data_IF_549195081421
#
_entry.id   IF_549195081421
#
_cell.length_a   1.000
_cell.length_b   1.000
_cell.length_c   1.000
_cell.angle_alpha   90.00
_cell.angle_beta   90.00
_cell.angle_gamma   90.00
#
_symmetry.space_group_name_H-M   'P 1'
#
loop_
_entity.id
_entity.type
_entity.pdbx_description
1 polymer ?
#
# COMPACT_ATOMS: atom_id res chain seq x y z
N UNK A 1 29.53 5.83 13.89
CA UNK A 1 29.19 5.18 15.10
C UNK A 1 27.89 5.78 14.72
N UNK A 2 26.83 4.81 14.36
CA UNK A 2 25.26 5.50 15.08
C UNK A 2 24.90 5.13 15.72
N UNK A 3 24.31 5.49 17.16
CA UNK A 3 24.00 4.89 18.21
C UNK A 3 22.60 4.00 18.15
N UNK A 4 22.76 2.96 18.89
CA UNK A 4 21.90 1.95 18.63
C UNK A 4 20.21 2.30 18.22
N UNK A 5 19.97 3.32 19.37
CA UNK A 5 18.73 4.28 18.93
C UNK A 5 18.27 4.93 18.15
N UNK A 6 19.34 5.27 16.98
CA UNK A 6 19.06 6.26 15.71
C UNK A 6 18.83 5.57 14.91
N UNK A 7 19.00 4.61 14.58
CA UNK A 7 18.48 3.62 13.33
C UNK A 7 16.73 3.31 13.48
N UNK A 8 16.66 2.80 14.65
CA UNK A 8 14.86 2.40 14.66
C UNK A 8 13.96 3.95 14.73
N UNK A 9 14.64 4.89 15.47
CA UNK A 9 14.45 6.26 15.44
C UNK A 9 13.77 6.24 13.93
N UNK A 10 14.22 6.56 13.27
CA UNK A 10 14.01 6.89 11.83
C UNK A 10 12.98 6.07 11.25
N UNK A 11 13.29 4.80 11.16
CA UNK A 11 12.23 4.22 10.50
C UNK A 11 10.78 4.90 11.01
N UNK A 12 10.50 5.14 12.61
CA UNK A 12 9.40 4.77 13.19
C UNK A 12 9.04 6.43 12.71
N UNK A 13 10.05 7.51 12.64
CA UNK A 13 9.56 8.87 12.02
C UNK A 13 9.22 8.86 10.95
N UNK A 14 9.67 7.59 9.46
CA UNK A 14 8.65 7.62 8.34
C UNK A 14 7.45 7.27 8.16
N UNK A 15 7.35 6.46 9.61
CA UNK A 15 6.15 6.00 9.48
C UNK A 15 4.76 6.93 10.05
N UNK A 16 5.26 7.58 11.20
CA UNK A 16 4.77 8.45 11.20
C UNK A 16 4.55 9.95 10.21
N UNK A 17 5.47 10.44 9.68
CA UNK A 17 5.05 11.15 8.61
C UNK A 17 4.16 10.41 7.47
N UNK A 18 3.64 9.12 7.29
CA UNK A 18 3.24 8.84 6.35
C UNK A 18 1.33 8.60 7.19
N UNK A 19 1.79 8.59 8.68
CA UNK A 19 -0.09 9.11 8.88
C UNK A 19 -0.73 10.87 8.98
N UNK A 20 0.42 11.51 8.97
CA UNK A 20 -0.15 12.93 8.59
C UNK A 20 0.02 13.28 7.24
N UNK A 21 -1.38 12.99 6.94
CA UNK A 21 -2.32 13.04 5.45
C UNK A 21 -2.12 14.05 5.20
N UNK A 22 -2.33 15.20 6.12
CA UNK A 22 -2.70 16.64 5.72
C UNK A 22 -1.34 17.45 5.51
N UNK A 23 -0.29 17.24 5.93
CA UNK A 23 1.04 17.74 5.62
C UNK A 23 1.07 18.56 6.96
N UNK A 24 0.46 18.41 8.28
CA UNK A 24 0.15 19.90 9.16
C UNK A 24 1.37 19.72 10.08
N UNK A 25 2.28 17.88 9.89
CA UNK A 25 3.37 17.93 11.37
C UNK A 25 2.91 17.19 12.28
N UNK A 26 1.28 16.43 12.43
CA UNK A 26 0.72 16.52 13.46
C UNK A 26 -0.30 15.23 13.42
N UNK A 27 -0.07 14.01 14.18
CA UNK A 27 -1.01 13.00 14.02
C UNK A 27 -2.04 12.68 14.49
N UNK A 28 -3.26 11.81 14.69
CA UNK A 28 -4.19 11.89 15.60
C UNK A 28 -3.80 10.59 16.57
N UNK A 29 -4.15 10.99 17.72
CA UNK A 29 -3.89 10.17 19.09
C UNK A 29 -4.47 9.10 18.78
N UNK A 30 -5.83 8.40 18.11
CA UNK A 30 -6.24 7.23 17.84
C UNK A 30 -4.85 6.26 16.61
N UNK A 31 -4.41 7.10 15.35
CA UNK A 31 -3.28 6.39 14.60
C UNK A 31 -2.05 6.55 15.42
N UNK A 32 -1.83 6.80 16.58
CA UNK A 32 -0.59 6.82 17.37
C UNK A 32 -0.86 5.64 18.21
N UNK A 33 -2.20 5.11 18.65
CA UNK A 33 -2.22 4.14 19.73
C UNK A 33 -2.15 3.34 18.70
N UNK A 34 -2.63 2.54 17.63
CA UNK A 34 -2.33 1.44 16.96
C UNK A 34 -1.02 1.79 16.14
N UNK A 35 -0.32 2.68 15.88
CA UNK A 35 1.39 2.83 15.77
C UNK A 35 2.01 2.29 16.94
N UNK A 36 1.67 2.26 18.03
CA UNK A 36 2.36 2.33 19.54
C UNK A 36 2.61 1.12 19.92
N UNK A 37 1.14 0.50 19.72
CA UNK A 37 0.67 -0.79 20.17
C UNK A 37 1.40 -1.72 19.42
N UNK A 38 1.90 -1.70 17.63
CA UNK A 38 2.31 -2.58 16.86
C UNK A 38 3.96 -2.38 17.04
N UNK A 39 4.36 -1.28 17.33
CA UNK A 39 6.09 -1.33 17.45
C UNK A 39 5.98 -1.79 18.90
N UNK A 40 5.35 -1.96 20.16
CA UNK A 40 6.01 -2.57 21.11
C UNK A 40 5.70 -4.31 20.53
N UNK A 41 4.67 -4.27 20.06
CA UNK A 41 4.44 -5.99 19.93
C UNK A 41 5.76 -6.25 19.19
N UNK A 42 6.37 -5.64 17.77
CA UNK A 42 7.59 -6.12 17.09
C UNK A 42 8.67 -5.90 18.10
N UNK A 43 9.07 -4.69 18.91
CA UNK A 43 10.12 -4.84 19.83
C UNK A 43 10.25 -5.28 20.85
N UNK A 44 9.03 -6.47 21.16
CA UNK A 44 8.85 -6.72 22.43
C UNK A 44 9.09 -5.91 23.48
N UNK A 45 8.12 -4.95 23.52
CA UNK A 45 8.48 -4.24 25.03
C UNK A 45 7.19 -4.30 25.12
N UNK A 46 6.31 -4.66 26.80
CA UNK A 46 5.40 -4.14 27.18
C UNK A 46 4.83 -3.35 26.83
N UNK A 47 3.50 -3.37 26.33
CA UNK A 47 2.45 -2.39 25.81
C UNK A 47 2.00 -1.81 26.93
N UNK A 48 2.14 -0.31 27.67
CA UNK A 48 0.96 0.25 28.30
C UNK A 48 -0.05 1.11 27.84
N UNK A 49 -1.17 0.74 27.26
CA UNK A 49 -2.12 1.20 27.14
C UNK A 49 -2.61 3.07 27.78
N UNK A 50 -2.13 2.78 28.85
CA UNK A 50 -2.71 4.40 29.94
C UNK A 50 -1.43 5.33 29.89
N UNK A 51 -0.11 4.84 29.57
CA UNK A 51 0.81 5.87 29.68
C UNK A 51 0.86 6.97 28.16
N UNK A 52 0.68 5.89 26.97
CA UNK A 52 0.25 7.01 25.74
C UNK A 52 -1.03 8.30 26.47
N UNK A 53 -1.96 8.45 26.72
CA UNK A 53 -2.95 9.09 27.51
C UNK A 53 -2.81 9.58 28.22
N UNK A 54 -1.86 9.41 29.61
CA UNK A 54 -1.34 10.30 30.75
C UNK A 54 -0.39 11.55 29.81
N UNK A 55 0.91 10.63 29.02
CA UNK A 55 1.39 11.66 28.09
C UNK A 55 1.03 12.77 27.62
N UNK A 56 -0.02 12.54 27.11
CA UNK A 56 -0.50 13.34 26.24
C UNK A 56 -2.18 13.85 26.26
N UNK A 57 -2.01 13.76 27.72
CA UNK A 57 -3.27 14.46 28.45
C UNK A 57 -3.62 15.85 28.15
N UNK A 58 -2.93 16.61 28.28
CA UNK A 58 -3.01 18.02 27.99
C UNK A 58 -3.40 18.57 26.88
N UNK A 59 -3.44 17.26 25.73
CA UNK A 59 -3.31 17.81 24.41
C UNK A 59 -4.71 17.12 23.86
N UNK A 60 -5.67 17.10 24.81
CA UNK A 60 -7.26 16.31 25.03
C UNK A 60 -8.15 16.70 23.42
N UNK A 61 -8.04 17.38 22.62
CA UNK A 61 -8.44 17.75 21.00
C UNK A 61 -7.59 17.92 19.88
N UNK A 62 -6.27 17.97 20.30
CA UNK A 62 -5.02 18.38 19.40
C UNK A 62 -4.58 16.91 18.65
N UNK A 63 -4.07 17.02 17.25
CA UNK A 63 -3.05 16.31 16.56
C UNK A 63 -1.68 16.03 17.23
N UNK A 64 -1.05 15.03 17.42
CA UNK A 64 0.30 15.01 18.21
C UNK A 64 1.48 15.62 17.04
N UNK A 65 2.48 16.27 17.76
CA UNK A 65 3.24 16.36 16.81
C UNK A 65 4.20 15.75 17.03
N UNK A 66 5.13 15.75 15.89
CA UNK A 66 6.86 14.78 16.24
C UNK A 66 7.59 14.89 16.69
N UNK A 67 7.53 16.08 17.63
CA UNK A 67 8.62 16.35 18.89
C UNK A 67 7.67 15.84 19.81
N UNK A 68 6.73 15.73 19.97
CA UNK A 68 6.04 14.99 21.31
C UNK A 68 6.23 13.61 21.53
N UNK A 69 6.05 12.95 20.14
CA UNK A 69 5.98 11.64 19.84
C UNK A 69 7.38 11.36 20.20
N UNK A 70 8.37 11.55 19.49
CA UNK A 70 9.16 11.38 19.39
C UNK A 70 9.92 11.40 21.27
N UNK A 71 9.86 12.14 22.13
CA UNK A 71 9.72 11.99 23.39
C UNK A 71 9.00 11.37 24.41
N UNK A 72 8.03 10.74 23.63
CA UNK A 72 7.00 9.54 24.43
C UNK A 72 8.12 8.26 23.92
N UNK A 73 8.42 8.05 22.57
CA UNK A 73 9.20 7.20 21.95
C UNK A 73 10.20 6.66 22.15
N UNK A 74 11.48 7.51 23.03
CA UNK A 74 12.71 7.98 23.65
C UNK A 74 12.19 7.16 25.26
N UNK A 75 11.24 7.72 25.71
CA UNK A 75 11.63 7.67 27.17
C UNK A 75 10.27 5.90 27.39
N UNK A 76 9.76 5.81 26.74
CA UNK A 76 8.66 4.52 26.74
C UNK A 76 8.70 3.20 26.14
N UNK A 77 9.12 3.73 25.12
CA UNK A 77 9.80 2.22 23.79
C UNK A 77 11.52 2.16 23.89
N UNK A 78 11.97 3.20 23.14
CA UNK A 78 13.16 2.88 22.89
C UNK A 78 14.71 2.69 24.06
N UNK A 79 14.03 3.42 25.57
CA UNK A 79 14.72 2.82 26.15
C UNK A 79 14.43 1.60 26.88
N UNK A 80 13.47 0.79 26.87
CA UNK A 80 13.24 -0.88 27.23
C UNK A 80 13.67 -1.78 26.21
N UNK A 81 13.65 -1.11 25.08
CA UNK A 81 13.99 -2.30 23.70
C UNK A 81 15.56 -2.93 23.98
N UNK A 82 15.22 -4.33 23.94
CA UNK A 82 16.42 -4.86 23.94
C UNK A 82 17.28 -5.61 22.77
N UNK A 83 18.23 -5.20 22.53
CA UNK A 83 19.42 -5.41 21.35
C UNK A 83 19.23 -6.45 20.36
N UNK A 84 18.27 -7.46 20.58
CA UNK A 84 17.81 -8.96 20.14
C UNK A 84 16.45 -8.57 19.37
N UNK A 85 15.76 -7.83 18.76
CA UNK A 85 14.80 -7.33 18.39
C UNK A 85 14.89 -7.68 16.69
N UNK A 86 13.54 -8.55 15.91
CA UNK A 86 13.70 -8.94 14.64
C UNK A 86 14.05 -7.57 13.96
N UNK A 87 15.16 -6.75 13.67
CA UNK A 87 15.18 -5.47 12.78
C UNK A 87 15.12 -5.57 11.46
N UNK A 88 14.32 -6.42 10.89
CA UNK A 88 13.75 -6.97 9.12
C UNK A 88 12.47 -6.50 9.79
N UNK A 89 12.03 -7.33 10.68
CA UNK A 89 10.46 -7.33 10.75
C UNK A 89 9.78 -5.89 11.70
N UNK A 90 10.70 -4.92 12.36
CA UNK A 90 10.53 -3.80 12.60
C UNK A 90 10.51 -3.40 11.43
N UNK A 91 11.36 -3.00 10.48
CA UNK A 91 11.65 -2.30 9.35
C UNK A 91 10.77 -2.24 8.11
N UNK A 92 10.48 -3.52 8.31
CA UNK A 92 8.92 -4.18 7.35
C UNK A 92 7.66 -3.36 8.07
N UNK A 93 7.62 -3.23 9.32
CA UNK A 93 6.19 -2.82 9.38
C UNK A 93 6.43 -1.25 9.50
N UNK A 94 7.28 -0.95 9.97
CA UNK A 94 7.38 0.70 9.46
C UNK A 94 7.30 0.77 7.98
N UNK A 95 8.11 0.15 7.02
CA UNK A 95 7.71 -0.16 5.55
C UNK A 95 6.60 0.21 5.28
N UNK A 96 5.68 -0.68 5.69
CA UNK A 96 4.06 -0.85 5.65
C UNK A 96 3.46 0.65 5.77
N UNK A 97 3.87 1.28 6.86
CA UNK A 97 3.06 2.58 7.18
C UNK A 97 3.92 3.64 5.98
N UNK A 98 5.00 3.31 5.87
CA UNK A 98 5.17 4.51 4.82
C UNK A 98 4.84 4.20 3.51
N UNK A 99 4.87 3.04 2.90
CA UNK A 99 4.13 3.12 1.51
C UNK A 99 3.10 2.16 1.64
N UNK A 100 2.21 3.71 1.00
CA UNK A 100 0.84 3.71 1.47
C UNK A 100 0.12 3.31 0.24
N UNK A 101 1.16 2.32 -0.37
CA UNK A 101 0.55 1.24 -1.62
C UNK A 101 -0.53 0.65 -1.25
N UNK A 102 -1.57 0.26 -1.20
CA UNK A 102 -2.72 -0.92 -0.74
C UNK A 102 -2.48 -2.33 -1.31
N UNK A 103 -1.37 -2.30 -2.19
CA UNK A 103 -1.07 -3.47 -3.36
C UNK A 103 0.43 -4.08 -2.50
N UNK A 104 0.08 -5.33 -2.24
CA UNK A 104 1.69 -6.43 -2.09
C UNK A 104 2.50 -5.91 -3.23
N UNK A 105 3.91 -6.40 -2.92
CA UNK A 105 4.46 -7.02 -3.78
C UNK A 105 4.12 -7.98 -4.96
N UNK A 106 3.75 -8.73 -4.59
CA UNK A 106 2.81 -9.92 -5.08
C UNK A 106 1.61 -10.01 -6.31
N UNK A 107 1.03 -8.78 -5.65
CA UNK A 107 0.23 -7.81 -6.76
C UNK A 107 0.51 -7.39 -7.25
N UNK A 108 1.50 -6.33 -7.04
CA UNK A 108 2.69 -5.32 -8.04
C UNK A 108 2.62 -6.05 -9.38
N UNK A 109 3.29 -7.73 -8.90
CA UNK A 109 3.66 -8.57 -9.86
C UNK A 109 2.76 -8.76 -10.45
N UNK A 110 1.58 -9.13 -10.12
CA UNK A 110 0.42 -9.65 -10.92
C UNK A 110 -0.20 -8.37 -11.99
N UNK A 111 -0.47 -7.48 -11.53
CA UNK A 111 -0.71 -6.02 -12.04
C UNK A 111 0.32 -5.82 -13.07
N UNK A 112 1.98 -6.39 -13.14
CA UNK A 112 2.60 -6.22 -13.99
C UNK A 112 2.68 -6.54 -15.10
N UNK A 113 1.96 -7.99 -14.45
CA UNK A 113 2.17 -9.12 -15.83
C UNK A 113 0.94 -8.85 -16.48
N UNK A 114 -0.10 -8.48 -16.12
CA UNK A 114 -1.90 -7.92 -16.81
C UNK A 114 -1.14 -6.78 -17.48
N UNK A 115 -0.15 -5.99 -16.95
CA UNK A 115 0.04 -4.72 -17.92
C UNK A 115 0.96 -4.99 -19.14
N UNK A 116 2.03 -5.93 -19.42
CA UNK A 116 2.46 -6.62 -20.27
C UNK A 116 1.35 -7.67 -21.24
N UNK A 117 0.43 -7.99 -20.69
CA UNK A 117 -0.17 -8.92 -21.35
C UNK A 117 -1.23 -7.74 -22.09
N UNK A 118 -1.69 -6.50 -21.60
CA UNK A 118 -2.48 -5.37 -22.69
C UNK A 118 -1.92 -4.69 -23.17
N UNK A 119 -0.40 -4.44 -23.23
CA UNK A 119 0.23 -3.62 -23.69
C UNK A 119 0.51 -3.87 -25.20
N UNK A 120 0.83 -3.26 -26.31
CA UNK A 120 1.49 -3.69 -27.39
C UNK A 120 2.59 -3.72 -27.61
N UNK A 121 3.06 -4.46 -28.29
CA UNK A 121 4.21 -5.11 -28.55
C UNK A 121 4.99 -3.87 -29.72
N UNK A 122 4.68 -2.57 -29.12
CA UNK A 122 5.73 -1.87 -29.63
C UNK A 122 5.94 -1.16 -28.17
N UNK A 123 7.43 -0.46 -28.36
CA UNK A 123 8.65 0.21 -27.29
C UNK A 123 8.24 2.01 -28.01
N UNK A 124 7.81 2.78 -26.44
CA UNK A 124 7.92 2.07 -25.16
C UNK A 124 7.02 1.08 -24.83
N UNK A 125 6.63 0.28 -23.71
CA UNK A 125 5.44 -0.17 -23.93
C UNK A 125 4.50 0.32 -22.58
N UNK A 126 3.35 0.98 -23.35
CA UNK A 126 2.08 1.79 -22.57
C UNK A 126 1.16 0.64 -22.53
N UNK A 127 0.14 0.83 -21.60
CA UNK A 127 -1.12 0.53 -21.43
C UNK A 127 -2.19 1.69 -22.53
N UNK A 128 -2.78 1.44 -23.14
CA UNK A 128 -3.19 2.54 -24.07
C UNK A 128 -4.70 2.72 -22.62
N UNK A 129 -5.34 3.94 -22.81
CA UNK A 129 -6.17 4.62 -21.78
C UNK A 129 -7.11 3.32 -21.70
N UNK A 130 -7.61 2.86 -23.13
CA UNK A 130 -8.48 1.68 -23.62
C UNK A 130 -8.22 0.59 -22.64
N UNK A 131 -7.20 0.18 -22.50
CA UNK A 131 -6.98 -0.81 -21.93
C UNK A 131 -7.00 -1.02 -20.47
N UNK A 132 -6.55 0.16 -19.79
CA UNK A 132 -6.59 0.78 -18.66
C UNK A 132 -8.19 0.61 -18.34
N UNK A 133 -9.03 1.55 -18.79
CA UNK A 133 -10.21 1.32 -18.66
C UNK A 133 -10.69 0.22 -18.31
N UNK A 134 -10.70 -0.77 -19.53
CA UNK A 134 -11.16 -2.35 -19.68
C UNK A 134 -10.85 -2.68 -17.93
N UNK A 135 -9.28 -2.76 -17.70
CA UNK A 135 -8.66 -3.22 -16.80
C UNK A 135 -9.92 -3.05 -15.66
N UNK A 136 -9.57 -1.65 -15.12
CA UNK A 136 -10.06 -0.90 -14.06
C UNK A 136 -11.49 -1.31 -13.60
N UNK A 137 -12.33 -1.12 -15.00
CA UNK A 137 -13.98 -2.18 -14.89
C UNK A 137 -13.65 -3.50 -14.29
N UNK A 138 -12.49 -4.22 -15.13
CA UNK A 138 -12.80 -5.74 -14.16
C UNK A 138 -12.69 -5.59 -12.69
N UNK A 139 -11.47 -5.23 -12.54
CA UNK A 139 -10.84 -4.86 -11.12
C UNK A 139 -12.61 -4.48 -10.00
N UNK A 140 -13.08 -3.51 -10.68
CA UNK A 140 -14.13 -2.89 -9.54
C UNK A 140 -15.26 -4.21 -9.98
N UNK A 141 -15.35 -5.00 -11.46
CA UNK A 141 -16.69 -6.00 -10.90
C UNK A 141 -16.05 -7.15 -10.39
N UNK A 142 -14.79 -7.43 -10.07
CA UNK A 142 -14.43 -8.03 -9.40
C UNK A 142 -14.49 -8.34 -7.33
N UNK A 143 -14.68 -6.72 -7.51
CA UNK A 143 -14.76 -6.15 -6.08
C UNK A 143 -16.03 -6.06 -5.68
N UNK A 144 -16.84 -6.82 -6.50
CA UNK A 144 -18.97 -6.02 -6.32
C UNK A 144 -19.43 -4.78 -6.39
N UNK A 145 -18.04 -4.22 -6.95
CA UNK A 145 -18.62 -2.12 -7.06
C UNK A 145 -19.26 -1.95 -8.33
N UNK A 146 -19.80 -1.29 -8.27
CA UNK A 146 -20.42 -0.42 -9.31
C UNK A 146 -19.14 0.57 -9.96
N UNK A 147 -19.06 0.38 -11.36
CA UNK A 147 -18.52 1.04 -12.33
C UNK A 147 -19.13 2.48 -11.95
N UNK A 148 -18.18 3.57 -11.72
CA UNK A 148 -18.68 5.27 -11.82
C UNK A 148 -17.96 5.59 -13.20
N UNK A 149 -18.08 5.40 -14.34
CA UNK A 149 -17.61 6.86 -15.70
C UNK A 149 -16.50 8.12 -15.17
N UNK A 150 -17.43 9.11 -14.16
CA UNK A 150 -16.96 10.23 -13.59
C UNK A 150 -15.75 9.88 -13.14
N UNK A 151 -15.68 8.51 -12.01
CA UNK A 151 -14.61 8.57 -11.47
C UNK A 151 -13.25 8.44 -12.40
N UNK A 152 -13.40 7.84 -13.77
CA UNK A 152 -12.45 7.54 -14.57
C UNK A 152 -11.98 8.60 -15.08
N UNK A 153 -13.09 9.47 -15.50
CA UNK A 153 -12.86 10.55 -16.33
C UNK A 153 -11.94 11.83 -15.33
N UNK A 154 -11.80 11.44 -13.78
CA UNK A 154 -10.89 12.29 -12.91
C UNK A 154 -9.67 11.47 -13.01
N UNK A 155 -9.60 10.24 -13.28
CA UNK A 155 -8.05 9.34 -13.59
C UNK A 155 -7.60 9.94 -14.87
N UNK A 156 -8.20 9.88 -16.31
CA UNK A 156 -7.81 10.52 -17.46
C UNK A 156 -7.17 11.91 -17.34
N UNK A 157 -8.18 13.31 -16.43
CA UNK A 157 -7.15 13.91 -15.84
C UNK A 157 -5.61 14.55 -15.45
N UNK A 158 -5.68 13.42 -14.75
CA UNK A 158 -4.02 13.31 -14.00
C UNK A 158 -3.27 12.42 -14.93
N UNK A 159 -3.58 11.87 -15.96
CA UNK A 159 -2.61 11.36 -16.84
C UNK A 159 -1.79 12.61 -18.02
N UNK A 160 -0.49 12.66 -18.11
CA UNK A 160 0.11 13.50 -18.56
C UNK A 160 -0.61 13.99 -19.73
N UNK A 161 -1.64 15.17 -20.58
CA UNK A 161 -1.96 15.37 -21.12
C UNK A 161 -1.51 15.05 -22.50
N UNK A 162 0.37 14.89 -22.39
CA UNK A 162 0.90 14.10 -23.53
C UNK A 162 1.27 12.57 -23.78
N UNK A 163 0.36 12.07 -23.04
CA UNK A 163 0.56 10.45 -22.96
C UNK A 163 -1.06 9.89 -23.29
N UNK A 164 -0.60 9.07 -24.25
CA UNK A 164 -2.20 8.35 -24.70
C UNK A 164 -1.92 7.06 -23.81
N UNK A 165 -1.51 6.63 -22.43
CA UNK A 165 -1.27 5.68 -21.52
C UNK A 165 -0.45 5.78 -20.59
N UNK A 166 -0.54 4.59 -19.78
CA UNK A 166 0.59 4.25 -18.34
C UNK A 166 1.62 3.26 -18.99
N UNK A 167 2.66 3.38 -18.30
CA UNK A 167 3.49 2.24 -17.83
C UNK A 167 2.80 1.38 -16.80
N UNK A 168 3.73 0.21 -17.00
CA UNK A 168 3.55 -0.76 -15.96
C UNK A 168 3.53 -0.50 -14.28
N UNK A 169 4.86 0.42 -13.95
CA UNK A 169 4.99 1.52 -12.67
C UNK A 169 3.88 2.43 -12.42
N UNK A 170 3.52 3.36 -13.56
CA UNK A 170 2.61 4.04 -13.23
C UNK A 170 1.22 3.52 -13.36
N UNK A 171 0.69 2.68 -14.00
CA UNK A 171 -0.69 1.56 -13.65
C UNK A 171 -0.22 0.77 -11.91
N UNK A 172 0.41 0.47 -11.91
CA UNK A 172 1.11 -0.12 -10.49
C UNK A 172 1.12 0.65 -9.21
N UNK A 173 1.05 2.23 -9.23
CA UNK A 173 1.13 3.53 -8.82
C UNK A 173 -0.42 4.16 -8.46
N UNK A 174 -0.95 3.68 -9.93
CA UNK A 174 -2.84 3.78 -9.66
C UNK A 174 -3.16 3.35 -9.02
N UNK A 175 -3.09 1.92 -9.01
CA UNK A 175 -3.57 0.87 -8.35
C UNK A 175 -3.49 0.73 -6.60
N UNK A 176 -2.34 1.01 -6.90
CA UNK A 176 -1.79 1.07 -5.07
C UNK A 176 -2.28 2.16 -4.39
N UNK A 177 -2.34 3.40 -4.93
CA UNK A 177 -2.45 4.32 -4.38
C UNK A 177 -4.03 4.61 -3.72
N UNK A 178 -4.84 2.95 -3.87
CA UNK A 178 -6.28 3.40 -3.99
C UNK A 178 -7.40 4.42 -4.07
N UNK A 179 -6.74 4.96 -5.37
CA UNK A 179 -7.71 6.15 -5.88
C UNK A 179 -9.02 5.58 -6.47
N UNK A 180 -9.07 4.55 -7.35
CA UNK A 180 -9.75 3.74 -8.22
C UNK A 180 -10.77 2.97 -6.72
N UNK A 181 -10.25 2.70 -5.80
CA UNK A 181 -10.77 1.24 -4.86
C UNK A 181 -11.14 1.77 -3.42
N UNK A 182 -11.65 3.61 -3.74
CA UNK A 182 -12.13 4.05 -2.57
C UNK A 182 -13.08 3.83 -2.21
N UNK A 183 -12.78 3.31 -0.64
CA UNK A 183 -13.84 3.07 0.45
C UNK A 183 -13.66 1.05 -0.02
N UNK A 184 -12.63 0.71 -0.34
CA UNK A 184 -12.44 -1.02 -0.23
C UNK A 184 -11.30 -0.91 0.79
N UNK A 185 -11.34 -2.26 1.34
CA UNK A 185 -10.07 -2.46 2.06
C UNK A 185 -9.11 -3.19 1.04
N UNK A 186 -7.54 -3.47 1.65
CA UNK A 186 -7.00 -3.59 0.66
C UNK A 186 -6.70 -5.04 0.16
N UNK A 187 -7.53 -6.12 1.26
CA UNK A 187 -8.23 -7.65 0.80
C UNK A 187 -9.05 -7.60 -0.11
N UNK A 188 -9.68 -6.82 -0.39
CA UNK A 188 -11.05 -7.03 -1.59
C UNK A 188 -10.13 -6.47 -2.47
N UNK A 189 -9.29 -5.57 -2.78
CA UNK A 189 -8.85 -5.25 -3.69
C UNK A 189 -7.72 -6.32 -4.28
N UNK A 190 -7.05 -6.82 -3.11
CA UNK A 190 -5.87 -8.04 -3.55
C UNK A 190 -6.75 -9.28 -4.47
N UNK A 191 -8.26 -9.81 -3.66
CA UNK A 191 -9.37 -10.42 -4.56
C UNK A 191 -9.12 -10.36 -5.78
N UNK A 192 -9.70 -8.70 -5.72
CA UNK A 192 -10.19 -8.50 -7.31
C UNK A 192 -8.50 -9.02 -8.53
N UNK A 193 -7.73 -8.15 -7.85
CA UNK A 193 -6.53 -8.38 -8.37
C UNK A 193 -6.31 -9.82 -8.76
N UNK A 194 -5.80 -10.85 -8.08
CA UNK A 194 -6.36 -12.21 -8.15
C UNK A 194 -6.95 -12.68 -9.02
N UNK A 195 -8.50 -12.15 -9.25
CA UNK A 195 -9.33 -12.77 -10.08
C UNK A 195 -9.15 -12.53 -11.33
N UNK A 196 -8.59 -11.27 -11.60
CA UNK A 196 -8.82 -10.66 -12.67
C UNK A 196 -7.67 -11.30 -13.61
N UNK A 197 -6.21 -11.63 -12.49
CA UNK A 197 -5.00 -11.82 -13.43
C UNK A 197 -5.14 -13.84 -13.48
N UNK A 198 -5.84 -14.47 -12.83
CA UNK A 198 -6.17 -15.27 -13.05
C UNK A 198 -7.03 -15.81 -14.59
N UNK A 199 -8.40 -14.53 -14.58
CA UNK A 199 -9.10 -14.68 -16.30
C UNK A 199 -8.56 -14.21 -16.59
N UNK A 200 -7.65 -13.49 -17.02
CA UNK A 200 -6.98 -12.53 -18.29
C UNK A 200 -5.69 -13.75 -18.14
N UNK A 201 -4.91 -14.02 -17.07
CA UNK A 201 -3.45 -14.71 -17.76
C UNK A 201 -3.72 -16.25 -17.40
N UNK A 202 -4.25 -16.62 -16.46
CA UNK A 202 -4.00 -17.99 -16.22
C UNK A 202 -4.76 -18.90 -16.65
N UNK A 203 -5.57 -18.66 -17.29
CA UNK A 203 -7.05 -19.19 -18.49
C UNK A 203 -6.37 -18.97 -19.76
N UNK A 204 -5.96 -17.57 -20.15
CA UNK A 204 -5.27 -17.56 -21.41
C UNK A 204 -3.85 -18.60 -21.65
N UNK A 205 -3.24 -18.94 -20.44
CA UNK A 205 -1.88 -19.68 -20.92
C UNK A 205 -2.86 -21.42 -20.74
N UNK A 206 -3.91 -21.78 -20.61
CA UNK A 206 -4.68 -22.72 -20.09
C UNK A 206 -5.06 -23.04 -21.38
N UNK A 207 -5.60 -22.19 -22.11
CA UNK A 207 -6.28 -22.37 -23.55
C UNK A 207 -5.07 -22.70 -24.55
N UNK A 208 -4.65 -21.61 -24.41
CA UNK A 208 -3.36 -21.96 -25.16
C UNK A 208 -1.97 -23.28 -24.87
N UNK A 209 -2.52 -23.73 -23.84
CA UNK A 209 -1.77 -25.25 -23.23
C UNK A 209 -2.86 -26.33 -23.90
N UNK A 210 -3.49 -26.41 -24.00
CA UNK A 210 -4.65 -27.63 -24.55
C UNK A 210 -4.03 -27.66 -25.90
N UNK A 211 -3.10 -29.01 -26.12
CA UNK A 211 -2.69 -29.83 -26.84
C UNK A 211 -4.01 -29.78 -28.03
N UNK A 212 -3.79 -29.76 -29.17
CA UNK A 212 -4.57 -30.59 -30.17
C UNK A 212 -4.96 -31.76 -30.13
N UNK A 213 -5.32 -32.64 -29.19
CA UNK A 213 -6.26 -33.73 -29.55
C UNK A 213 -7.43 -33.87 -29.65
N UNK A 214 -7.46 -33.38 -31.03
CA UNK A 214 -8.44 -33.71 -32.20
C UNK A 214 -7.33 -34.23 -33.20
N UNK A 215 -7.12 -35.32 -33.39
CA UNK A 215 -6.69 -35.73 -34.68
C UNK A 215 -6.98 -37.54 -34.28
N UNK A 216 -8.03 -38.10 -34.60
CA UNK A 216 -8.75 -39.41 -34.75
C UNK A 216 -8.16 -41.09 -33.90
N UNK A 217 -9.29 -41.48 -33.52
CA UNK A 217 -9.85 -42.45 -33.76
C UNK A 217 -10.75 -42.82 -34.03
#
# INVERSE_FOLDING_TARGET
>A
MGSLRGEPLKAILHAFTALNHDHSGKVSKSQLKVLTHNLCMVLKVPHDPVALEEHFRDDDEGPVSNQGYVSYLNKFILEKVQDNFNKIEFNRMCWTLCNPLLITEDDAFKVWVISNFLSEAKYPLIIVTEEIEYLLKKLTEAMEGGWQQEQFEHYKVNFDDSKDGLSAWELIKLIGNGQFSKGMDWQTVSMAINAVFNELILDWVNILRKPYYLSFG
#
